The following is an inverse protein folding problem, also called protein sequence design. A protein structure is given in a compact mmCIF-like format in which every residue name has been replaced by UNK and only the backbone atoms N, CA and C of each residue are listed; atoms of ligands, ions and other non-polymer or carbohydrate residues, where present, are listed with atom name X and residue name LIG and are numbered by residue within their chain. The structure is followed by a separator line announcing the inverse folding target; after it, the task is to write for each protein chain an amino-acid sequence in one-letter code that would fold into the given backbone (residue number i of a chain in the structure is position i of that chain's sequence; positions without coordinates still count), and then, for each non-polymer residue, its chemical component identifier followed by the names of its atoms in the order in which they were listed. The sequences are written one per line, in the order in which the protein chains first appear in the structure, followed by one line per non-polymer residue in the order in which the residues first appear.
data_IF_846550887986
#
_entry.id   IF_846550887986
#
_cell.length_a   1.000
_cell.length_b   1.000
_cell.length_c   1.000
_cell.angle_alpha   90.00
_cell.angle_beta   90.00
_cell.angle_gamma   90.00
#
_symmetry.space_group_name_H-M   'P 1'
#
loop_
_entity.id
_entity.type
_entity.pdbx_description
1 polymer ?
#
# COMPACT_ATOMS: atom_id res chain seq x y z
N UNK A 1 21.18 -3.19 -29.78
CA UNK A 1 20.65 -3.99 -28.61
C UNK A 1 19.39 -3.31 -28.10
N UNK A 2 18.88 -4.27 -27.57
CA UNK A 2 17.36 -3.95 -26.44
C UNK A 2 18.04 -2.61 -25.24
N UNK A 3 17.90 -1.57 -26.05
CA UNK A 3 17.99 -0.73 -24.18
C UNK A 3 16.74 -1.18 -23.51
N UNK A 4 17.56 -2.06 -22.31
CA UNK A 4 16.92 -2.30 -21.16
C UNK A 4 16.62 -0.64 -20.25
N UNK A 5 15.52 -0.04 -20.45
CA UNK A 5 14.41 0.95 -19.77
C UNK A 5 14.37 1.00 -18.20
N UNK A 6 15.73 0.03 -17.98
CA UNK A 6 15.23 0.03 -16.02
C UNK A 6 17.14 0.82 -15.56
N UNK A 7 16.63 1.32 -14.40
CA UNK A 7 18.38 2.09 -13.95
C UNK A 7 19.00 1.02 -13.32
N UNK A 8 19.97 1.30 -13.36
CA UNK A 8 20.93 0.35 -12.79
C UNK A 8 20.57 0.04 -11.36
N UNK A 9 20.08 0.21 -10.52
CA UNK A 9 19.37 0.52 -9.59
C UNK A 9 18.20 -0.68 -8.90
N UNK A 10 17.28 -0.79 -10.61
CA UNK A 10 16.45 -1.97 -10.02
C UNK A 10 17.39 -2.79 -11.15
N UNK A 11 18.45 -2.92 -11.94
CA UNK A 11 18.56 -4.27 -11.98
C UNK A 11 19.81 -4.60 -11.12
N UNK A 12 19.73 -3.79 -10.21
CA UNK A 12 20.45 -4.55 -8.83
C UNK A 12 19.78 -4.88 -7.76
N UNK A 13 18.59 -4.09 -7.22
CA UNK A 13 17.21 -5.04 -6.75
C UNK A 13 16.64 -6.25 -7.49
N UNK A 14 16.45 -6.56 -8.94
CA UNK A 14 16.27 -7.39 -9.09
C UNK A 14 17.07 -8.68 -9.08
N UNK A 15 17.99 -8.39 -9.40
CA UNK A 15 19.29 -9.32 -9.29
C UNK A 15 19.86 -9.68 -8.20
N UNK A 16 20.22 -8.97 -6.64
CA UNK A 16 20.52 -8.88 -5.97
C UNK A 16 19.27 -8.53 -4.72
N UNK A 17 17.83 -8.87 -4.66
CA UNK A 17 16.58 -8.73 -3.78
C UNK A 17 17.06 -8.54 -2.49
N UNK A 18 17.03 -7.66 -1.60
CA UNK A 18 16.64 -7.55 -0.67
C UNK A 18 16.07 -7.95 0.77
N UNK A 19 16.18 -8.34 1.24
CA UNK A 19 15.28 -9.27 2.61
C UNK A 19 14.39 -9.88 1.92
N UNK A 20 14.33 -10.32 0.79
CA UNK A 20 13.71 -11.68 0.39
C UNK A 20 13.66 -12.81 1.39
N UNK A 21 12.52 -12.88 1.88
CA UNK A 21 12.12 -14.52 2.66
C UNK A 21 12.26 -15.77 1.70
N UNK A 22 13.66 -16.55 2.43
CA UNK A 22 13.85 -17.33 1.74
C UNK A 22 13.01 -18.74 2.87
N UNK A 23 12.76 -19.90 1.51
CA UNK A 23 12.16 -20.93 2.29
C UNK A 23 13.14 -21.87 3.46
N UNK A 24 13.54 -21.70 4.08
CA UNK A 24 14.54 -22.13 5.09
C UNK A 24 14.18 -21.69 6.32
N UNK A 25 14.92 -21.97 7.21
CA UNK A 25 14.91 -22.47 9.35
C UNK A 25 14.26 -20.67 9.38
N UNK A 26 15.58 -19.99 9.13
CA UNK A 26 14.81 -18.97 9.31
C UNK A 26 14.46 -17.93 9.25
N UNK A 27 13.65 -17.92 7.74
CA UNK A 27 12.14 -17.72 7.07
C UNK A 27 10.96 -18.54 7.76
N UNK A 28 11.35 -19.44 8.20
CA UNK A 28 10.03 -19.91 9.18
C UNK A 28 10.07 -19.58 10.38
N UNK A 29 11.53 -19.39 10.99
CA UNK A 29 11.43 -18.34 12.27
C UNK A 29 11.14 -17.08 12.05
N UNK A 30 11.44 -16.38 10.82
CA UNK A 30 10.87 -14.86 10.62
C UNK A 30 9.39 -14.91 10.75
N UNK A 31 8.87 -15.84 10.14
CA UNK A 31 7.13 -16.05 10.16
C UNK A 31 6.80 -16.16 11.17
N UNK A 32 6.93 -16.83 12.20
CA UNK A 32 6.42 -16.89 13.68
C UNK A 32 6.26 -16.21 14.05
N UNK A 33 7.59 -14.87 14.12
CA UNK A 33 8.18 -14.27 15.02
C UNK A 33 7.67 -12.55 14.30
N UNK A 34 6.71 -12.67 13.18
CA UNK A 34 6.42 -11.71 12.70
C UNK A 34 4.98 -10.99 13.57
N UNK A 35 4.89 -9.64 13.60
CA UNK A 35 3.72 -9.23 14.01
C UNK A 35 2.61 -9.09 13.30
N UNK A 36 2.66 -8.84 11.80
CA UNK A 36 1.86 -8.69 10.51
C UNK A 36 2.41 -9.13 9.90
N UNK A 37 0.85 -9.50 8.50
CA UNK A 37 1.39 -10.25 7.36
C UNK A 37 0.42 -9.34 6.49
N UNK A 38 0.46 -8.85 4.78
CA UNK A 38 -0.22 -8.72 4.27
C UNK A 38 0.02 -9.43 2.89
N UNK A 39 -0.89 -9.74 1.95
CA UNK A 39 -1.18 -10.06 1.22
C UNK A 39 -2.30 -9.19 0.02
N UNK A 40 -1.70 -9.38 -1.26
CA UNK A 40 -2.21 -8.66 -2.43
C UNK A 40 -2.04 -9.24 -3.67
N UNK A 41 -2.52 -9.11 -4.34
CA UNK A 41 -2.59 -9.37 -6.04
C UNK A 41 -3.40 -8.89 -6.89
N UNK A 42 -2.55 -8.81 -7.87
CA UNK A 42 -3.28 -7.78 -9.51
C UNK A 42 -3.90 -8.36 -10.26
N UNK A 43 -5.16 -8.98 -10.40
CA UNK A 43 -5.99 -10.21 -11.48
C UNK A 43 -5.35 -10.02 -12.59
N UNK A 44 -5.46 -8.16 -13.13
CA UNK A 44 -4.96 -7.76 -14.65
C UNK A 44 -3.90 -8.37 -15.49
N UNK A 45 -2.69 -8.42 -13.66
CA UNK A 45 -1.06 -8.64 -14.89
C UNK A 45 -0.78 -9.81 -13.89
N UNK A 46 -1.26 -11.01 -12.67
CA UNK A 46 -1.18 -11.66 -12.44
C UNK A 46 0.14 -11.45 -10.97
N UNK A 47 0.57 -10.78 -10.79
CA UNK A 47 1.31 -10.27 -10.03
C UNK A 47 1.33 -10.34 -8.58
N UNK A 48 1.36 -10.87 -7.39
CA UNK A 48 1.14 -11.33 -5.77
C UNK A 48 2.60 -10.64 -5.19
N UNK A 49 1.89 -10.49 -4.37
CA UNK A 49 2.89 -9.87 -2.85
C UNK A 49 2.79 -9.76 -1.93
N UNK A 50 4.01 -10.16 -0.98
CA UNK A 50 2.99 -11.20 0.31
C UNK A 50 4.72 -10.41 1.31
N UNK A 51 4.18 -9.69 2.18
CA UNK A 51 4.75 -8.97 3.47
C UNK A 51 4.81 -9.20 5.04
N UNK A 52 5.66 -9.75 5.56
CA UNK A 52 5.59 -9.35 7.00
C UNK A 52 7.14 -9.25 7.30
N UNK A 53 6.05 -8.34 8.45
CA UNK A 53 6.81 -6.86 9.42
C UNK A 53 6.58 -7.30 10.46
N UNK A 54 8.25 -6.83 11.52
CA UNK A 54 8.46 -7.37 12.74
C UNK A 54 8.08 -6.02 13.63
N UNK A 55 7.42 -5.21 14.41
CA UNK A 55 7.07 -4.14 14.99
C UNK A 55 7.57 -3.76 16.13
N UNK A 56 8.78 -2.97 16.32
CA UNK A 56 8.69 -2.34 17.75
C UNK A 56 7.53 -1.38 18.55
N UNK A 57 6.47 -2.15 19.19
CA UNK A 57 5.39 -1.25 19.91
C UNK A 57 5.43 -1.02 20.69
N UNK A 58 6.62 0.05 21.06
CA UNK A 58 6.91 0.79 22.24
C UNK A 58 6.89 2.23 21.48
N UNK A 59 7.65 2.09 20.08
CA UNK A 59 8.06 3.34 19.57
C UNK A 59 7.31 2.98 18.34
N UNK A 60 6.54 2.52 18.02
CA UNK A 60 5.56 2.58 16.79
C UNK A 60 6.00 2.52 15.52
N UNK A 61 7.33 1.37 15.23
CA UNK A 61 7.83 1.49 13.82
C UNK A 61 8.46 0.74 13.58
N UNK A 62 8.25 0.34 12.07
CA UNK A 62 8.67 -1.30 11.24
C UNK A 62 9.93 -1.19 11.42
N UNK A 63 10.49 -2.33 12.30
CA UNK A 63 11.82 -3.09 12.40
C UNK A 63 12.66 -3.81 11.96
N UNK A 64 11.90 -4.93 10.85
CA UNK A 64 12.23 -5.06 9.97
C UNK A 64 11.29 -5.30 9.35
N UNK A 65 11.02 -5.70 7.69
CA UNK A 65 9.98 -6.56 6.73
C UNK A 65 10.88 -7.60 6.01
N UNK A 66 10.44 -8.54 5.70
CA UNK A 66 10.74 -9.58 4.53
C UNK A 66 9.12 -9.55 3.80
N UNK A 67 9.59 -10.32 2.52
CA UNK A 67 8.66 -10.37 1.28
C UNK A 67 9.10 -11.52 0.73
N UNK A 68 7.68 -12.05 0.39
CA UNK A 68 8.07 -12.93 -1.61
C UNK A 68 7.09 -12.36 -2.46
N UNK A 69 7.22 -12.26 -3.08
CA UNK A 69 6.48 -12.50 -4.52
C UNK A 69 6.58 -13.20 -5.83
N UNK A 70 5.72 -13.22 -6.43
CA UNK A 70 5.53 -13.88 -7.83
C UNK A 70 5.30 -12.76 -8.65
N UNK A 71 5.80 -12.48 -9.60
CA UNK A 71 5.67 -11.22 -10.57
C UNK A 71 6.96 -10.75 -11.36
N UNK A 72 6.73 -9.70 -12.07
CA UNK A 72 7.54 -9.15 -13.13
C UNK A 72 8.78 -8.72 -12.11
N UNK A 73 10.20 -7.74 -13.15
CA UNK A 73 11.34 -7.71 -13.03
C UNK A 73 11.02 -6.17 -12.21
N UNK A 74 9.89 -5.48 -12.76
CA UNK A 74 9.61 -4.48 -11.84
C UNK A 74 8.91 -4.43 -10.27
N UNK A 75 7.75 -5.71 -9.97
CA UNK A 75 7.54 -6.25 -8.94
C UNK A 75 8.63 -6.55 -7.90
N UNK A 76 9.56 -7.16 -8.33
CA UNK A 76 11.10 -8.12 -7.45
C UNK A 76 11.76 -6.70 -7.34
N UNK A 77 11.98 -5.55 -8.12
CA UNK A 77 12.81 -4.19 -7.70
C UNK A 77 11.95 -3.41 -6.34
N UNK A 78 10.63 -3.04 -7.20
CA UNK A 78 10.06 -2.39 -5.86
C UNK A 78 9.80 -3.23 -4.52
N UNK A 79 9.49 -4.29 -4.44
CA UNK A 79 9.37 -5.25 -3.17
C UNK A 79 10.53 -4.62 -2.31
N UNK A 80 12.17 -5.39 -3.39
CA UNK A 80 13.10 -4.98 -2.97
C UNK A 80 13.28 -3.93 -1.97
N UNK A 81 13.41 -3.12 -3.30
CA UNK A 81 13.39 -1.18 -2.26
C UNK A 81 12.69 -1.00 -1.15
N UNK A 82 11.26 -1.26 -1.18
CA UNK A 82 10.13 -0.84 -0.27
C UNK A 82 10.79 -1.77 1.13
N UNK A 83 11.20 -2.68 1.10
CA UNK A 83 11.81 -3.26 2.13
C UNK A 83 13.21 -2.59 2.85
N UNK A 84 14.02 -2.33 2.07
CA UNK A 84 15.10 -1.29 2.29
C UNK A 84 14.30 -0.40 2.62
N UNK A 85 13.47 1.22 2.18
CA UNK A 85 13.22 2.19 2.94
C UNK A 85 12.27 1.57 4.20
N UNK A 86 11.31 0.61 4.11
CA UNK A 86 11.13 0.40 6.07
C UNK A 86 11.91 -0.06 6.64
N UNK A 87 12.82 -0.07 6.45
CA UNK A 87 14.38 -1.05 7.67
C UNK A 87 15.51 0.38 7.67
N UNK A 88 14.97 1.43 7.04
CA UNK A 88 16.28 2.46 6.60
C UNK A 88 16.66 3.25 8.40
N UNK A 89 17.67 3.48 8.74
CA UNK A 89 18.62 3.65 9.88
C UNK A 89 17.77 2.94 10.88
N UNK A 90 17.02 3.47 11.76
CA UNK A 90 16.31 2.57 13.12
C UNK A 90 14.74 1.60 12.63
N UNK A 91 14.48 1.85 11.56
CA UNK A 91 13.10 1.62 11.36
C UNK A 91 12.11 2.40 10.92
N UNK A 92 11.10 2.57 9.99
CA UNK A 92 10.36 3.65 9.82
C UNK A 92 9.32 3.57 10.65
N UNK A 93 8.60 4.54 11.27
CA UNK A 93 7.36 4.84 11.65
C UNK A 93 6.43 4.10 11.12
N UNK A 94 5.31 3.83 11.41
CA UNK A 94 4.06 3.62 10.96
C UNK A 94 3.69 4.31 10.43
N UNK A 95 3.30 5.64 10.90
CA UNK A 95 2.27 6.86 10.42
C UNK A 95 3.35 7.57 9.11
N UNK A 96 4.85 7.37 8.79
CA UNK A 96 5.38 7.34 7.77
C UNK A 96 5.14 6.44 6.99
N UNK A 97 4.92 5.24 7.57
CA UNK A 97 4.81 3.99 6.39
C UNK A 97 3.31 4.12 5.55
N UNK A 98 2.34 4.58 6.19
CA UNK A 98 1.15 5.05 5.52
C UNK A 98 0.97 6.06 4.63
N UNK A 99 1.89 7.30 4.58
CA UNK A 99 2.26 8.07 4.10
C UNK A 99 2.88 8.06 3.00
N UNK A 100 3.47 6.54 3.11
CA UNK A 100 4.13 6.37 2.10
C UNK A 100 3.64 6.38 0.28
N UNK A 101 4.22 6.73 -0.50
CA UNK A 101 3.86 6.61 -1.75
C UNK A 101 4.27 6.23 -2.84
N UNK A 102 3.44 4.97 -3.55
CA UNK A 102 4.19 4.40 -4.68
C UNK A 102 4.65 5.44 -5.68
N UNK A 103 4.61 6.43 -5.70
CA UNK A 103 5.64 7.44 -6.49
C UNK A 103 7.16 7.34 -5.76
N UNK A 104 7.11 7.53 -4.08
CA UNK A 104 8.29 7.97 -3.48
C UNK A 104 8.84 6.27 -3.69
N UNK A 105 8.62 5.18 -3.98
CA UNK A 105 9.21 3.96 -3.69
C UNK A 105 9.99 4.07 -5.46
N UNK A 106 9.38 4.42 -6.67
CA UNK A 106 9.66 4.37 -8.18
C UNK A 106 10.88 5.88 -7.70
N UNK A 107 10.60 6.78 -7.42
CA UNK A 107 12.07 8.16 -7.06
C UNK A 107 12.86 7.01 -6.33
N UNK A 108 13.02 6.66 -5.30
CA UNK A 108 14.11 5.67 -4.37
C UNK A 108 15.07 4.67 -5.49
N UNK A 109 14.10 3.95 -6.25
CA UNK A 109 14.27 3.67 -7.79
C UNK A 109 15.04 3.96 -9.05
N UNK A 110 15.34 5.16 -8.94
CA UNK A 110 15.14 6.11 -9.80
C UNK A 110 14.27 6.37 -11.19
N UNK A 111 13.63 5.66 -11.57
CA UNK A 111 12.79 5.85 -12.64
C UNK A 111 12.06 4.33 -12.89
N UNK A 112 10.45 3.50 -13.18
CA UNK A 112 10.41 2.67 -13.79
C UNK A 112 9.84 3.15 -15.21
N UNK A 113 9.74 2.31 -16.37
CA UNK A 113 8.58 2.64 -17.14
C UNK A 113 7.47 2.76 -16.94
N UNK A 114 6.38 4.10 -17.15
CA UNK A 114 5.64 4.22 -16.99
C UNK A 114 4.00 2.66 -17.06
N UNK A 115 4.38 1.81 -17.72
CA UNK A 115 3.20 0.87 -18.01
C UNK A 115 3.49 -0.29 -16.66
N UNK A 116 4.85 -0.02 -16.08
CA UNK A 116 4.93 -1.07 -14.78
C UNK A 116 4.73 0.09 -13.59
N UNK A 117 3.70 1.13 -13.50
CA UNK A 117 3.59 1.59 -12.38
C UNK A 117 2.89 0.81 -11.05
N UNK A 118 1.81 0.08 -11.99
CA UNK A 118 0.96 -0.88 -11.12
C UNK A 118 1.70 -1.98 -10.00
N UNK A 119 2.85 -1.94 -10.35
CA UNK A 119 3.69 -3.20 -9.59
C UNK A 119 4.15 -2.00 -8.52
N UNK A 120 4.50 -0.83 -8.55
CA UNK A 120 4.78 -0.21 -7.22
C UNK A 120 3.54 0.78 -6.42
N UNK A 121 2.45 0.33 -7.28
CA UNK A 121 1.07 0.04 -6.32
C UNK A 121 0.67 -0.97 -5.53
N UNK A 122 0.91 -1.82 -6.63
CA UNK A 122 0.47 -3.45 -5.51
C UNK A 122 1.70 -3.70 -4.33
N UNK A 123 3.03 -3.11 -4.28
CA UNK A 123 3.70 -2.76 -3.41
C UNK A 123 3.01 -1.96 -2.35
N UNK A 124 2.77 -0.35 -2.64
CA UNK A 124 2.39 0.16 -1.50
C UNK A 124 1.21 -0.63 -0.86
N UNK A 125 0.38 -0.88 -1.78
CA UNK A 125 -0.92 -1.66 -0.88
C UNK A 125 -0.95 -3.25 -0.48
N UNK A 126 0.28 -4.12 -0.83
CA UNK A 126 1.00 -4.80 0.35
C UNK A 126 1.16 -4.51 2.06
N UNK A 127 1.89 -3.67 1.78
CA UNK A 127 2.58 -2.73 2.93
C UNK A 127 1.19 -2.18 4.32
N UNK A 128 0.53 -1.81 3.36
CA UNK A 128 -1.02 -0.89 3.53
C UNK A 128 -2.13 -2.65 4.02
N UNK A 129 -1.82 -3.39 3.65
CA UNK A 129 -2.51 -4.89 4.31
C UNK A 129 -1.65 -5.30 5.59
N UNK A 130 -0.77 -5.04 5.62
CA UNK A 130 0.34 -5.89 6.29
C UNK A 130 -0.05 -4.60 7.84
N UNK A 131 -0.01 -3.42 7.61
CA UNK A 131 -0.40 -2.37 8.89
C UNK A 131 -2.15 -2.44 9.12
N UNK A 132 -2.45 -3.17 8.31
CA UNK A 132 -4.23 -3.30 8.71
C UNK A 132 -4.44 -4.58 9.14
N UNK A 133 -3.34 -5.68 9.12
CA UNK A 133 -3.59 -6.59 9.77
C UNK A 133 -2.91 -6.37 11.24
N UNK A 134 -1.72 -5.58 11.75
CA UNK A 134 -1.41 -5.36 12.71
C UNK A 134 -2.43 -4.73 13.28
N UNK A 135 -2.98 -3.85 12.96
CA UNK A 135 -3.78 -2.91 13.83
C UNK A 135 -5.31 -3.39 14.08
N UNK A 136 -5.51 -4.23 13.47
CA UNK A 136 -6.55 -5.35 14.01
C UNK A 136 -6.54 -6.42 15.00
N UNK A 137 -5.10 -6.94 14.91
CA UNK A 137 -4.54 -7.59 15.74
C UNK A 137 -4.61 -6.87 17.29
N UNK A 138 -4.16 -5.38 17.53
CA UNK A 138 -4.26 -4.97 18.33
C UNK A 138 -5.14 -4.33 18.46
N UNK A 139 -6.26 -3.69 18.09
CA UNK A 139 -7.14 -3.52 18.31
C UNK A 139 -7.18 -1.90 18.17
N UNK A 140 -6.79 -1.06 17.34
CA UNK A 140 -6.30 -0.17 16.62
C UNK A 140 -7.04 0.35 15.65
N UNK A 141 -8.79 -0.01 15.74
CA UNK A 141 -9.36 0.16 14.61
C UNK A 141 -9.42 1.71 13.73
N UNK A 142 -9.33 2.57 14.05
CA UNK A 142 -9.66 4.26 14.04
C UNK A 142 -8.16 4.28 12.88
N UNK A 143 -7.12 3.60 13.15
CA UNK A 143 -5.97 3.52 12.30
C UNK A 143 -6.01 2.77 10.90
N UNK A 144 -6.98 1.70 10.38
CA UNK A 144 -7.48 0.81 9.85
C UNK A 144 -7.64 2.18 8.36
N UNK A 145 -7.21 1.93 7.30
CA UNK A 145 -6.84 2.40 6.16
C UNK A 145 -7.76 2.02 4.76
N UNK A 146 -8.33 2.24 3.79
CA UNK A 146 -8.67 1.06 2.36
C UNK A 146 -7.26 0.77 1.90
N UNK A 147 -7.60 -0.19 1.02
CA UNK A 147 -6.28 -0.60 0.38
C UNK A 147 -6.85 -1.17 -0.90
N UNK A 148 -6.63 -0.70 -2.00
CA UNK A 148 -6.40 -0.67 -2.95
C UNK A 148 -6.89 0.76 -3.73
N UNK A 149 -7.53 1.15 -4.81
CA UNK A 149 -7.97 2.45 -4.98
C UNK A 149 -9.25 2.75 -4.06
N UNK A 150 -8.95 3.83 -3.52
CA UNK A 150 -9.52 4.35 -2.64
C UNK A 150 -11.61 4.69 -3.04
N UNK A 151 -11.76 3.55 -3.13
CA UNK A 151 -13.21 4.07 -4.46
C UNK A 151 -14.17 3.64 -2.92
N UNK A 152 -14.78 4.41 -2.71
CA UNK A 152 -16.07 4.67 -1.99
C UNK A 152 -17.00 4.28 -2.44
N UNK A 153 -17.03 4.22 -3.84
CA UNK A 153 -18.16 3.51 -4.71
C UNK A 153 -17.23 2.97 -6.36
N UNK A 154 -17.61 1.40 -6.41
CA UNK A 154 -16.89 1.14 -7.55
C UNK A 154 -17.85 1.01 -8.78
N UNK A 155 -19.27 1.37 -8.77
CA UNK A 155 -19.84 1.76 -9.79
C UNK A 155 -19.61 3.00 -10.61
N UNK A 156 -19.38 4.02 -9.30
CA UNK A 156 -19.57 5.37 -9.41
C UNK A 156 -18.24 5.92 -9.28
N UNK A 157 -17.44 4.67 -9.90
CA UNK A 157 -15.74 5.39 -9.51
C UNK A 157 -14.88 6.41 -8.61
N UNK A 158 -16.31 6.41 -7.25
CA UNK A 158 -16.15 8.10 -6.81
C UNK A 158 -14.94 7.29 -5.43
N UNK A 159 -14.17 8.32 -5.25
CA UNK A 159 -13.64 7.94 -4.20
C UNK A 159 -13.21 8.47 -2.93
N UNK A 160 -13.16 8.30 -1.82
CA UNK A 160 -12.51 9.10 -0.26
C UNK A 160 -12.04 9.82 -0.41
N UNK A 161 -10.87 10.23 -1.27
CA UNK A 161 -10.21 11.71 -1.58
C UNK A 161 -10.80 12.41 -2.78
N UNK A 162 -11.98 12.36 -3.46
CA UNK A 162 -12.61 12.98 -3.94
C UNK A 162 -13.83 13.90 -3.35
N UNK A 163 -14.26 12.85 -2.52
CA UNK A 163 -15.41 13.16 -1.36
C UNK A 163 -14.43 14.35 -0.44
N UNK A 164 -13.46 13.74 0.19
CA UNK A 164 -12.49 14.71 1.12
C UNK A 164 -12.81 15.87 0.29
N UNK A 165 -11.88 16.00 -0.80
CA UNK A 165 -11.49 17.36 -1.43
C UNK A 165 -12.76 18.00 -1.91
N UNK A 166 -13.51 17.13 -1.89
CA UNK A 166 -15.09 18.07 -1.99
C UNK A 166 -15.64 19.20 -0.74
N UNK A 167 -15.58 18.20 0.43
CA UNK A 167 -16.04 18.68 1.66
C UNK A 167 -14.73 19.68 1.86
N UNK A 168 -13.63 20.19 1.87
CA UNK A 168 -12.90 21.13 1.64
C UNK A 168 -13.30 22.06 1.11
N UNK A 169 -13.49 21.73 -0.29
CA UNK A 169 -14.14 23.16 -0.76
C UNK A 169 -15.17 23.37 -1.02
N UNK A 170 -16.20 22.93 0.49
CA UNK A 170 -17.07 23.41 0.54
C UNK A 170 -18.44 23.08 0.52
N UNK A 171 -18.37 21.70 0.46
CA UNK A 171 -19.66 20.61 0.39
C UNK A 171 -19.47 20.08 1.89
N UNK A 172 -21.18 20.44 2.54
CA UNK A 172 -21.66 20.18 3.81
C UNK A 172 -22.11 19.66 3.71
N UNK A 173 -23.42 18.93 2.39
CA UNK A 173 -24.23 17.83 2.81
C UNK A 173 -23.93 16.42 1.69
N UNK A 174 -24.85 15.59 1.64
CA UNK A 174 -24.86 14.44 1.61
C UNK A 174 -25.41 15.06 0.10
N UNK A 175 -26.29 15.50 -0.47
CA UNK A 175 -27.14 15.96 -1.38
C UNK A 175 -26.01 16.51 -2.65
N UNK A 176 -25.21 17.85 -1.79
CA UNK A 176 -23.82 18.43 -2.81
C UNK A 176 -22.77 17.55 -2.96
N UNK A 177 -22.34 16.32 -2.20
CA UNK A 177 -21.85 15.28 -2.88
C UNK A 177 -22.21 14.62 -3.82
N UNK A 178 -23.90 13.97 -3.60
CA UNK A 178 -24.42 13.57 -4.95
C UNK A 178 -24.80 14.44 -6.62
N UNK A 179 -25.06 15.51 -6.03
CA UNK A 179 -25.06 16.46 -7.30
C UNK A 179 -23.69 16.89 -7.74
N UNK A 180 -22.54 16.48 -7.21
CA UNK A 180 -21.29 16.62 -7.93
C UNK A 180 -21.10 15.34 -8.37
N UNK A 181 -21.58 14.27 -7.42
CA UNK A 181 -21.15 13.06 -8.23
C UNK A 181 -21.89 12.67 -9.76
N UNK A 182 -23.04 13.66 -9.95
CA UNK A 182 -23.99 13.77 -11.19
C UNK A 182 -24.64 12.58 -11.44
N UNK A 183 -24.84 11.74 -10.82
CA UNK A 183 -25.81 10.52 -10.51
C UNK A 183 -26.05 10.65 -9.18
N UNK A 184 -27.34 9.63 -8.80
CA UNK A 184 -27.63 9.09 -7.71
C UNK A 184 -26.81 7.86 -6.93
N UNK A 185 -26.28 7.71 -5.94
CA UNK A 185 -25.54 7.07 -4.77
C UNK A 185 -26.54 6.04 -4.14
N UNK A 186 -26.79 4.89 -5.47
CA UNK A 186 -27.72 3.95 -4.88
C UNK A 186 -27.14 3.18 -3.38
N UNK A 187 -25.63 2.93 -3.46
CA UNK A 187 -25.42 1.74 -2.57
C UNK A 187 -25.46 2.28 -1.50
N UNK A 188 -25.80 1.83 -0.15
CA UNK A 188 -26.04 2.13 1.27
C UNK A 188 -25.18 2.49 1.68
N UNK A 189 -23.55 1.39 1.56
CA UNK A 189 -22.75 1.41 2.19
C UNK A 189 -22.02 2.34 1.92
N UNK A 190 -22.11 2.63 0.55
CA UNK A 190 -21.39 4.17 0.02
C UNK A 190 -22.28 5.46 0.61
N UNK A 191 -23.54 5.92 0.91
CA UNK A 191 -23.63 6.63 1.49
C UNK A 191 -23.23 6.72 3.17
N UNK A 192 -23.76 5.54 4.17
CA UNK A 192 -23.07 5.60 5.24
C UNK A 192 -21.68 6.07 5.20
N UNK A 193 -21.02 5.63 4.66
CA UNK A 193 -19.24 6.32 4.08
C UNK A 193 -19.39 7.40 4.15
N UNK A 194 -19.79 8.54 3.26
CA UNK A 194 -20.28 9.50 2.89
C UNK A 194 -20.72 10.89 4.40
N UNK A 195 -21.70 9.86 5.00
CA UNK A 195 -22.09 11.07 5.91
C UNK A 195 -21.05 10.58 6.67
N UNK A 196 -20.51 10.15 7.20
CA UNK A 196 -19.44 9.70 8.42
C UNK A 196 -18.27 10.69 7.74
N UNK A 197 -17.95 10.60 6.91
CA UNK A 197 -16.81 11.71 6.09
C UNK A 197 -17.27 13.30 6.39
N UNK A 198 -18.15 13.72 6.23
CA UNK A 198 -19.30 14.86 6.56
C UNK A 198 -19.21 15.27 7.90
N UNK A 199 -19.39 14.29 9.40
CA UNK A 199 -19.24 14.59 10.31
C UNK A 199 -17.97 14.64 11.32
N UNK A 200 -16.76 14.19 10.13
CA UNK A 200 -16.01 14.16 10.72
C UNK A 200 -14.55 14.87 10.18
N UNK A 201 -14.99 15.91 9.71
CA UNK A 201 -14.40 17.12 8.89
C UNK A 201 -15.24 18.36 8.93
#
# INVERSE_FOLDING_TARGET
MASFDYTELIKEHFFNPRNFLKNDADGAEFIKNADCYGEVGNPVCGDVMKIWLKIDRENDKIIDCRWQTFGCVAAIAVTSMLSVMLKEGSGMSINSALELTPQKIVEKLGAIPPKKFHCAVLGNEALKSALNNYFRKTRQFDRIIPIGPDLLDEKLKLTHKEVKDWIRNGAKSFEEIEARVGTKVENPETKAKIELLLKNN
#
